data_IF_237194025845
#
_entry.id   IF_237194025845
#
_cell.length_a   1.000
_cell.length_b   1.000
_cell.length_c   1.000
_cell.angle_alpha   90.00
_cell.angle_beta   90.00
_cell.angle_gamma   90.00
#
_symmetry.space_group_name_H-M   'P 1'
#
loop_
_entity.id
_entity.type
_entity.pdbx_description
1 polymer ?
#
# COMPACT_ATOMS: atom_id res chain seq x y z
N UNK A 1 39.83 22.71 -14.10
CA UNK A 1 38.77 22.52 -13.95
C UNK A 1 38.43 21.06 -12.89
N UNK A 2 38.43 21.11 -11.47
CA UNK A 2 37.72 20.41 -10.92
C UNK A 2 36.40 19.75 -11.15
N UNK A 3 35.89 18.83 -11.22
CA UNK A 3 34.71 18.39 -11.63
C UNK A 3 34.62 18.06 -9.92
N UNK A 4 33.55 18.53 -9.08
CA UNK A 4 32.62 17.94 -8.41
C UNK A 4 31.11 17.15 -8.56
N UNK A 5 32.73 15.73 -8.65
CA UNK A 5 32.25 14.56 -8.79
C UNK A 5 31.45 13.84 -7.48
N UNK A 6 31.78 14.58 -6.16
CA UNK A 6 31.78 13.68 -5.24
C UNK A 6 30.15 13.91 -4.83
N UNK A 7 29.48 15.09 -4.75
CA UNK A 7 28.73 14.89 -4.24
C UNK A 7 27.13 14.51 -5.24
N UNK A 8 27.48 14.78 -6.34
CA UNK A 8 26.20 14.17 -7.37
C UNK A 8 26.25 13.18 -7.68
N UNK A 9 27.14 12.22 -7.38
CA UNK A 9 27.02 10.23 -7.57
C UNK A 9 26.45 10.44 -5.99
N UNK A 10 27.06 10.47 -4.81
CA UNK A 10 26.35 10.46 -3.63
C UNK A 10 24.75 10.55 -3.64
N UNK A 11 24.53 11.53 -4.18
CA UNK A 11 23.01 11.64 -4.39
C UNK A 11 21.94 11.26 -5.49
N UNK A 12 22.64 10.66 -6.04
CA UNK A 12 22.10 9.22 -7.56
C UNK A 12 22.34 8.34 -6.17
N UNK A 13 23.26 8.26 -5.88
CA UNK A 13 22.99 6.54 -4.87
C UNK A 13 22.39 6.59 -3.62
N UNK A 14 21.91 7.81 -3.42
CA UNK A 14 21.35 7.97 -1.89
C UNK A 14 19.52 7.64 -2.33
N UNK A 15 19.87 8.44 -3.75
CA UNK A 15 17.87 8.26 -4.39
C UNK A 15 17.89 6.77 -4.94
N UNK A 16 18.70 6.12 -5.26
CA UNK A 16 18.67 4.46 -5.89
C UNK A 16 18.36 3.81 -4.63
N UNK A 17 19.07 4.12 -3.46
CA UNK A 17 19.09 3.18 -2.37
C UNK A 17 18.05 3.22 -1.76
N UNK A 18 16.70 4.47 -1.67
CA UNK A 18 16.18 4.92 -1.36
C UNK A 18 14.62 4.09 -1.98
N UNK A 19 14.93 4.19 -3.36
CA UNK A 19 14.31 3.76 -4.21
C UNK A 19 14.24 1.84 -3.94
N UNK A 20 15.04 1.40 -4.11
CA UNK A 20 15.29 0.17 -3.53
C UNK A 20 14.78 -0.05 -2.33
N UNK A 21 15.00 0.45 -1.21
CA UNK A 21 14.17 0.06 0.20
C UNK A 21 12.55 0.65 -0.10
N UNK A 22 11.96 1.17 -0.96
CA UNK A 22 10.36 1.54 -1.20
C UNK A 22 10.10 0.37 -1.59
N UNK A 23 10.95 -0.45 -2.79
CA UNK A 23 10.13 -1.83 -3.46
C UNK A 23 10.66 -2.94 -2.64
N UNK A 24 11.53 -2.97 -1.74
CA UNK A 24 11.46 -3.97 -0.76
C UNK A 24 10.65 -4.00 0.38
N UNK A 25 10.38 -2.88 1.03
CA UNK A 25 8.97 -2.63 2.01
C UNK A 25 7.63 -3.08 1.27
N UNK A 26 7.91 -4.30 1.90
CA UNK A 26 6.11 -4.67 1.27
C UNK A 26 5.20 -3.94 1.73
N UNK A 27 4.49 -3.28 0.41
CA UNK A 27 3.46 -3.04 0.86
C UNK A 27 2.04 -3.59 1.14
N UNK A 28 2.04 -2.62 2.34
CA UNK A 28 0.49 -3.46 3.10
C UNK A 28 -0.24 -2.88 2.63
N UNK A 29 -1.40 -3.57 1.56
CA UNK A 29 -2.53 -3.11 1.02
C UNK A 29 -3.60 -3.10 1.73
N UNK A 30 -4.25 -2.43 2.61
CA UNK A 30 -5.10 -2.62 3.31
C UNK A 30 -6.15 -2.62 2.12
N UNK A 31 -7.20 -4.06 2.40
CA UNK A 31 -8.75 -4.06 1.35
C UNK A 31 -9.79 -3.32 2.07
N UNK A 32 -10.87 -2.22 1.35
CA UNK A 32 -11.56 -1.75 1.74
C UNK A 32 -13.22 -2.41 1.06
N UNK A 33 -13.64 -2.63 2.02
CA UNK A 33 -14.99 -3.96 1.45
C UNK A 33 -16.24 -3.23 1.98
N UNK A 34 -17.11 -2.56 1.05
CA UNK A 34 -18.37 -1.96 1.53
C UNK A 34 -19.45 -3.04 1.91
N UNK A 35 -19.81 -2.47 2.76
CA UNK A 35 -20.91 -3.48 3.48
C UNK A 35 -21.97 -3.29 2.94
N UNK A 36 -22.78 -4.91 2.76
CA UNK A 36 -24.23 -4.95 1.75
C UNK A 36 -23.93 -4.88 0.12
N UNK A 37 -22.17 -4.54 -0.27
CA UNK A 37 -22.14 -3.81 -1.48
C UNK A 37 -23.10 -3.55 -2.15
N UNK A 38 -23.26 -3.43 -3.23
CA UNK A 38 -24.31 -2.65 -4.45
C UNK A 38 -25.48 -2.92 -3.40
N UNK A 39 -26.35 -3.51 -2.03
CA UNK A 39 -27.70 -3.26 -1.76
C UNK A 39 -27.23 -1.87 -0.73
N UNK A 40 -26.09 -2.00 -0.16
CA UNK A 40 -25.71 -1.02 1.23
C UNK A 40 -25.89 -1.82 2.19
N UNK A 41 -26.11 -0.68 3.06
CA UNK A 41 -26.10 -0.85 5.02
C UNK A 41 -27.67 -1.21 5.20
N UNK A 42 -28.68 -2.62 5.04
CA UNK A 42 -30.11 -2.35 5.14
C UNK A 42 -30.04 -3.65 6.22
N UNK A 43 -31.27 -4.15 6.29
CA UNK A 43 -31.67 -5.13 6.85
C UNK A 43 -31.32 -6.43 6.58
N UNK A 44 -30.57 -7.98 7.37
CA UNK A 44 -30.67 -9.28 6.72
C UNK A 44 -28.98 -8.56 5.51
N UNK A 45 -27.96 -8.05 6.09
CA UNK A 45 -27.17 -8.34 5.33
C UNK A 45 -25.99 -9.14 6.06
N UNK A 46 -26.59 -10.18 6.82
CA UNK A 46 -25.94 -10.96 7.82
C UNK A 46 -24.98 -12.35 6.66
N UNK A 47 -25.53 -12.24 5.71
CA UNK A 47 -24.76 -13.41 4.52
C UNK A 47 -23.80 -12.44 3.72
N UNK A 48 -24.01 -11.40 3.97
CA UNK A 48 -22.53 -10.26 3.15
C UNK A 48 -21.30 -10.86 3.25
N UNK A 49 -20.80 -10.97 4.49
CA UNK A 49 -19.30 -11.47 4.75
C UNK A 49 -18.88 -13.24 4.62
N UNK A 50 -20.00 -13.73 4.10
CA UNK A 50 -19.94 -15.07 3.58
C UNK A 50 -18.95 -14.77 1.88
N UNK A 51 -17.57 -15.61 2.44
CA UNK A 51 -16.72 -15.85 1.19
C UNK A 51 -15.38 -14.89 1.35
N UNK A 52 -15.79 -13.73 2.28
CA UNK A 52 -14.92 -12.64 2.15
C UNK A 52 -13.79 -13.20 3.48
N UNK A 53 -12.32 -12.95 3.18
CA UNK A 53 -11.18 -13.02 3.94
C UNK A 53 -11.05 -11.61 4.21
N UNK A 54 -11.31 -11.20 6.08
CA UNK A 54 -10.89 -10.19 6.17
C UNK A 54 -9.56 -10.18 6.91
N UNK A 55 -8.69 -9.18 6.85
CA UNK A 55 -7.05 -9.27 7.32
C UNK A 55 -7.22 -8.33 8.24
N UNK A 56 -6.44 -8.36 9.28
CA UNK A 56 -6.04 -6.31 10.18
C UNK A 56 -5.61 -5.77 9.54
N UNK A 57 -6.26 -4.69 9.58
CA UNK A 57 -5.82 -2.94 8.70
C UNK A 57 -6.92 -2.84 7.50
N UNK A 58 -7.92 -4.09 7.21
CA UNK A 58 -8.93 -3.83 6.44
C UNK A 58 -9.77 -2.80 7.07
N UNK A 59 -10.72 -1.92 5.59
CA UNK A 59 -11.67 -1.19 6.27
C UNK A 59 -12.95 -1.62 5.73
N UNK A 60 -14.09 -1.29 6.24
CA UNK A 60 -15.36 -1.82 5.87
C UNK A 60 -16.32 -0.40 5.41
#
# INVERSE_FOLDING_TARGET
MVQGRGSTDLVVVNMAAVLCLMVLAGHVHAATYTVGGSGGWTLNVDSWPKGKRFKAGDTL
#
